data_IF_868372511849
#
_entry.id   IF_868372511849
#
_cell.length_a   1.000
_cell.length_b   1.000
_cell.length_c   1.000
_cell.angle_alpha   90.00
_cell.angle_beta   90.00
_cell.angle_gamma   90.00
#
_symmetry.space_group_name_H-M   'P 1'
#
loop_
_entity.id
_entity.type
_entity.pdbx_description
1 polymer ?
#
# COMPACT_ATOMS: atom_id res chain seq x y z
N UNK A 1 -2.20 8.35 32.15
CA UNK A 1 -3.12 6.71 32.05
C UNK A 1 -2.89 5.54 32.86
N UNK A 2 -3.70 5.13 33.76
CA UNK A 2 -3.63 3.72 34.60
C UNK A 2 -4.39 2.67 33.46
N UNK A 3 -3.24 1.50 33.12
CA UNK A 3 -3.86 0.69 32.61
C UNK A 3 -4.51 -0.61 33.37
N UNK A 4 -5.49 -1.40 33.22
CA UNK A 4 -5.77 -2.29 33.64
C UNK A 4 -5.23 -3.30 33.03
N UNK A 5 -4.64 -4.63 33.97
CA UNK A 5 -3.96 -5.85 33.09
C UNK A 5 -5.35 -6.38 32.67
N UNK A 6 -5.53 -7.38 32.14
CA UNK A 6 -6.70 -8.31 32.30
C UNK A 6 -6.11 -9.81 31.13
N UNK A 7 -5.13 -9.89 30.11
CA UNK A 7 -5.23 -10.88 28.98
C UNK A 7 -3.62 -11.45 29.75
N UNK A 8 -2.86 -10.59 30.49
CA UNK A 8 -1.19 -11.33 30.56
C UNK A 8 -1.18 -11.14 31.74
N UNK A 9 0.04 -11.59 32.26
CA UNK A 9 0.66 -12.29 33.60
C UNK A 9 2.24 -10.82 33.55
N UNK A 10 1.92 -10.14 34.57
CA UNK A 10 3.59 -9.10 34.96
C UNK A 10 4.63 -9.77 34.96
N UNK A 11 4.74 -11.24 35.15
CA UNK A 11 5.54 -12.43 35.73
C UNK A 11 6.01 -13.18 34.28
N UNK A 12 4.98 -13.14 33.57
CA UNK A 12 5.40 -14.13 32.30
C UNK A 12 5.78 -12.95 30.79
N UNK A 13 5.85 -13.70 29.78
CA UNK A 13 6.10 -13.30 28.67
C UNK A 13 4.83 -13.04 28.08
N UNK A 14 4.43 -12.06 27.87
CA UNK A 14 3.26 -11.46 26.83
C UNK A 14 2.47 -13.06 26.13
N UNK A 15 3.47 -13.80 25.44
CA UNK A 15 2.94 -14.46 24.40
C UNK A 15 2.72 -16.38 25.43
N UNK A 16 3.40 -16.45 26.24
CA UNK A 16 3.15 -17.61 26.70
C UNK A 16 2.44 -18.73 26.69
N UNK A 17 1.14 -18.51 26.75
CA UNK A 17 0.09 -19.10 26.52
C UNK A 17 -0.07 -19.49 24.79
N UNK A 18 0.45 -19.00 24.25
CA UNK A 18 0.51 -18.43 22.80
C UNK A 18 1.24 -19.85 22.17
N UNK A 19 0.88 -20.67 21.63
CA UNK A 19 1.68 -21.37 20.42
C UNK A 19 2.30 -21.35 19.23
N UNK A 20 3.24 -21.19 19.47
CA UNK A 20 3.93 -20.01 17.36
C UNK A 20 3.85 -21.46 17.05
N UNK A 21 3.78 -21.19 15.30
CA UNK A 21 4.83 -22.50 14.86
C UNK A 21 4.96 -22.03 13.76
N UNK A 22 5.80 -23.21 12.79
CA UNK A 22 6.37 -22.52 11.87
C UNK A 22 5.58 -22.74 10.30
N UNK A 23 5.45 -22.00 9.75
CA UNK A 23 4.65 -22.15 8.29
C UNK A 23 5.47 -21.47 6.73
N UNK A 24 4.93 -21.90 6.29
CA UNK A 24 5.32 -21.14 4.56
C UNK A 24 4.18 -21.05 3.88
N UNK A 25 5.30 -19.64 3.19
CA UNK A 25 4.11 -19.21 2.52
C UNK A 25 4.74 -19.13 1.39
N UNK A 26 3.18 -19.27 -0.23
CA UNK A 26 3.64 -19.08 -1.53
C UNK A 26 3.07 -18.27 -2.29
N UNK A 27 3.22 -17.36 -2.99
CA UNK A 27 2.53 -16.48 -4.13
C UNK A 27 2.56 -16.93 -5.40
N UNK A 28 1.72 -17.27 -5.85
CA UNK A 28 1.66 -17.62 -7.70
C UNK A 28 1.00 -16.58 -8.44
N UNK A 29 1.34 -16.00 -9.47
CA UNK A 29 0.27 -15.37 -10.51
C UNK A 29 -0.70 -16.52 -10.93
N UNK A 30 -1.65 -15.72 -11.49
CA UNK A 30 -2.83 -16.97 -12.10
C UNK A 30 -1.84 -17.45 -13.34
N UNK A 31 -1.00 -17.57 -14.08
CA UNK A 31 -0.43 -18.36 -14.65
C UNK A 31 0.56 -19.60 -13.98
N UNK A 32 0.42 -19.48 -12.50
CA UNK A 32 1.38 -20.20 -11.86
C UNK A 32 2.62 -20.17 -11.58
N UNK A 33 3.33 -19.23 -12.04
CA UNK A 33 4.76 -18.48 -11.66
C UNK A 33 4.83 -18.04 -10.49
N UNK A 34 5.81 -18.20 -9.72
CA UNK A 34 5.92 -17.78 -8.59
C UNK A 34 6.51 -16.47 -8.62
N UNK A 35 5.48 -15.29 -7.90
CA UNK A 35 5.84 -14.47 -7.01
C UNK A 35 6.73 -14.40 -6.25
N UNK A 36 6.66 -14.89 -4.99
CA UNK A 36 7.31 -14.48 -3.75
C UNK A 36 6.94 -16.10 -3.21
N UNK A 37 8.13 -16.64 -2.35
CA UNK A 37 8.12 -17.69 -1.35
C UNK A 37 8.94 -17.56 -0.30
N UNK A 38 8.50 -17.36 1.09
CA UNK A 38 9.11 -17.62 2.50
C UNK A 38 8.53 -18.57 3.06
N UNK A 39 9.61 -19.15 3.09
CA UNK A 39 9.81 -20.51 4.13
C UNK A 39 9.73 -19.79 5.87
N UNK A 40 9.85 -20.72 7.14
CA UNK A 40 10.10 -20.63 8.19
C UNK A 40 9.77 -19.42 8.85
N UNK A 41 8.22 -19.03 8.50
CA UNK A 41 7.70 -17.90 9.62
C UNK A 41 7.30 -18.65 10.58
N UNK A 42 7.50 -17.58 11.91
CA UNK A 42 7.09 -17.73 13.04
C UNK A 42 5.82 -17.14 13.08
N UNK A 43 4.22 -18.03 13.34
CA UNK A 43 3.15 -17.26 13.55
C UNK A 43 2.41 -17.67 14.24
N UNK A 44 1.21 -17.82 15.25
CA UNK A 44 0.35 -18.60 16.18
C UNK A 44 -0.43 -19.58 15.36
N UNK A 45 -0.30 -20.14 15.93
CA UNK A 45 -1.16 -21.89 15.93
C UNK A 45 -2.59 -21.48 15.70
N UNK A 46 -3.32 -20.80 15.70
CA UNK A 46 -4.66 -20.54 15.26
C UNK A 46 -5.18 -19.76 14.40
N UNK A 47 -4.14 -19.06 13.86
CA UNK A 47 -4.48 -18.28 12.68
C UNK A 47 -4.22 -18.99 11.35
N UNK A 48 -5.15 -18.61 10.82
CA UNK A 48 -5.32 -19.25 9.09
C UNK A 48 -4.30 -19.39 8.09
N UNK A 49 -3.87 -19.73 7.04
CA UNK A 49 -2.88 -19.98 6.33
C UNK A 49 -2.79 -18.49 5.64
N UNK A 50 -4.27 -17.87 5.42
CA UNK A 50 -4.46 -16.84 4.72
C UNK A 50 -4.06 -15.51 5.23
N UNK A 51 -4.18 -15.75 6.60
CA UNK A 51 -3.47 -14.46 7.52
C UNK A 51 -2.40 -14.27 8.11
N UNK A 52 -1.74 -15.65 7.89
CA UNK A 52 -0.19 -16.06 7.89
C UNK A 52 0.18 -15.32 6.44
N UNK A 53 -0.31 -15.42 4.98
CA UNK A 53 0.08 -15.27 3.90
C UNK A 53 0.15 -13.85 3.56
N UNK A 54 -1.60 -12.90 3.91
CA UNK A 54 -1.30 -11.81 4.21
C UNK A 54 -0.15 -10.58 5.21
N UNK A 55 0.08 -11.13 6.04
CA UNK A 55 0.72 -10.68 7.00
C UNK A 55 1.94 -10.68 6.27
N UNK A 56 2.54 -11.98 5.77
CA UNK A 56 4.08 -11.79 5.20
C UNK A 56 4.04 -10.97 4.06
N UNK A 57 2.83 -11.21 3.50
CA UNK A 57 3.04 -10.78 1.67
C UNK A 57 2.93 -8.97 2.23
N UNK A 58 2.22 -8.39 3.22
CA UNK A 58 1.63 -6.78 2.69
C UNK A 58 1.99 -5.90 3.77
N UNK A 59 3.01 -6.71 5.70
CA UNK A 59 2.75 -6.45 6.57
C UNK A 59 4.34 -6.36 6.99
N UNK A 60 4.93 -8.00 6.47
CA UNK A 60 6.32 -7.70 6.96
C UNK A 60 7.22 -6.70 6.10
N UNK A 61 7.82 -6.22 6.90
CA UNK A 61 9.08 -5.47 6.01
C UNK A 61 9.97 -6.73 5.79
N UNK A 62 10.80 -6.29 4.39
CA UNK A 62 11.19 -6.82 3.53
C UNK A 62 12.48 -6.89 3.11
N UNK A 63 13.28 -5.82 4.07
CA UNK A 63 14.59 -5.74 4.02
C UNK A 63 15.01 -4.74 4.72
N UNK A 64 16.21 -4.63 5.81
CA UNK A 64 16.70 -3.29 6.47
C UNK A 64 16.71 -3.97 7.85
N UNK A 65 15.76 -5.08 8.04
CA UNK A 65 15.86 -5.25 9.71
C UNK A 65 17.10 -6.63 10.16
N UNK A 66 17.26 -5.90 11.01
CA UNK A 66 18.99 -6.53 11.57
C UNK A 66 18.46 -8.08 12.15
N UNK A 67 19.56 -8.97 11.26
CA UNK A 67 19.36 -10.46 11.61
C UNK A 67 19.60 -11.03 13.28
N UNK A 68 18.94 -11.73 13.51
CA UNK A 68 19.94 -12.43 15.20
C UNK A 68 19.96 -13.64 14.86
N UNK A 69 21.07 -14.12 15.74
CA UNK A 69 21.32 -15.70 16.40
C UNK A 69 20.44 -16.11 17.53
N UNK A 70 20.57 -17.35 17.52
CA UNK A 70 19.79 -17.48 18.17
C UNK A 70 19.66 -17.64 20.24
N UNK A 71 21.06 -16.91 20.21
CA UNK A 71 20.96 -16.07 21.64
C UNK A 71 20.50 -14.32 21.50
N UNK A 72 19.98 -13.91 20.43
CA UNK A 72 19.44 -12.81 20.06
C UNK A 72 19.94 -12.10 20.13
N UNK A 73 21.71 -11.80 19.54
CA UNK A 73 22.58 -11.38 19.08
C UNK A 73 22.81 -11.02 17.48
N UNK A 74 22.83 -9.39 17.45
CA UNK A 74 23.05 -8.99 16.02
C UNK A 74 23.84 -10.10 15.13
N UNK A 75 23.42 -10.80 14.10
CA UNK A 75 24.64 -11.63 13.33
C UNK A 75 24.85 -10.38 12.21
N UNK A 76 26.57 -10.46 12.46
CA UNK A 76 27.80 -9.15 11.76
C UNK A 76 28.13 -9.97 11.04
N UNK A 77 28.43 -8.81 9.56
CA UNK A 77 29.37 -9.47 8.63
C UNK A 77 30.96 -9.47 8.58
N UNK A 78 31.25 -9.76 7.71
CA UNK A 78 32.83 -9.94 7.75
C UNK A 78 33.97 -8.25 7.87
N UNK A 79 33.05 -7.11 7.97
CA UNK A 79 33.12 -5.95 8.28
C UNK A 79 32.74 -5.83 9.68
N UNK A 80 32.17 -6.41 10.73
CA UNK A 80 31.35 -6.23 11.55
C UNK A 80 30.25 -5.39 11.85
N UNK A 81 29.40 -5.13 10.56
CA UNK A 81 28.00 -4.78 10.35
C UNK A 81 26.89 -5.60 10.69
N UNK A 82 26.17 -4.79 10.76
CA UNK A 82 24.78 -6.01 11.06
C UNK A 82 23.95 -6.65 10.24
N UNK A 83 23.91 -7.64 10.08
CA UNK A 83 23.77 -8.51 8.82
C UNK A 83 22.17 -8.30 9.06
N UNK A 84 21.11 -7.52 7.26
CA UNK A 84 19.99 -7.45 7.68
C UNK A 84 19.15 -8.02 6.61
N UNK A 85 18.22 -8.28 6.61
CA UNK A 85 17.36 -9.48 6.04
C UNK A 85 15.50 -8.77 6.32
N UNK A 86 14.48 -9.43 5.61
CA UNK A 86 13.10 -9.39 6.18
C UNK A 86 12.64 -9.81 7.64
N UNK A 87 11.32 -9.54 7.94
CA UNK A 87 10.94 -10.03 9.05
C UNK A 87 10.58 -11.63 8.46
N UNK A 88 10.40 -12.38 9.64
CA UNK A 88 10.04 -13.81 9.20
C UNK A 88 9.29 -13.69 10.52
N UNK A 89 9.27 -13.59 11.89
CA UNK A 89 8.43 -13.69 12.75
C UNK A 89 7.17 -12.68 13.16
N UNK A 90 5.83 -12.87 13.38
CA UNK A 90 4.84 -12.11 13.56
C UNK A 90 4.96 -11.60 14.96
N UNK A 91 5.75 -11.86 15.74
CA UNK A 91 6.53 -11.36 17.25
C UNK A 91 6.82 -9.60 17.02
N UNK A 92 7.74 -9.86 15.94
CA UNK A 92 8.35 -8.94 15.51
C UNK A 92 7.56 -7.83 14.83
N UNK A 93 6.75 -8.21 14.34
CA UNK A 93 5.74 -7.07 13.65
C UNK A 93 4.71 -6.01 14.92
N UNK A 94 4.32 -7.38 16.11
CA UNK A 94 3.53 -6.92 17.52
C UNK A 94 4.43 -5.67 18.14
N UNK A 95 5.81 -6.39 18.25
CA UNK A 95 6.84 -5.65 19.58
C UNK A 95 7.04 -4.11 18.84
N UNK A 96 7.12 -4.15 17.23
CA UNK A 96 7.48 -2.69 16.34
C UNK A 96 6.32 -1.69 16.81
N UNK A 97 4.98 -2.76 16.92
CA UNK A 97 3.92 -1.44 17.15
C UNK A 97 3.43 -1.35 18.36
N UNK A 98 3.61 -2.25 19.08
CA UNK A 98 3.10 -2.20 20.98
C UNK A 98 3.98 -1.54 21.36
N UNK A 99 5.56 -1.93 21.16
CA UNK A 99 6.30 -1.54 22.11
C UNK A 99 6.84 0.13 21.48
N UNK A 100 6.58 0.75 20.27
CA UNK A 100 7.07 1.99 19.72
C UNK A 100 5.50 2.92 20.05
N UNK A 101 4.77 2.47 19.96
CA UNK A 101 3.14 3.13 21.22
C UNK A 101 3.62 3.66 22.27
N UNK A 102 3.82 2.72 23.03
CA UNK A 102 4.65 2.04 24.19
C UNK A 102 5.51 3.41 24.77
N UNK A 103 6.53 3.42 23.77
CA UNK A 103 7.70 3.87 23.88
C UNK A 103 7.01 5.73 23.79
N UNK A 104 6.36 5.73 22.74
CA UNK A 104 5.52 7.59 22.77
C UNK A 104 5.09 7.65 23.62
N UNK A 105 4.12 6.72 24.12
CA UNK A 105 3.33 7.05 25.44
C UNK A 105 4.24 7.42 26.67
N UNK A 106 5.53 6.25 27.33
CA UNK A 106 6.34 6.79 28.08
C UNK A 106 7.22 8.12 27.65
N UNK A 107 7.46 8.50 26.88
CA UNK A 107 8.29 9.89 26.36
C UNK A 107 7.49 10.92 27.03
N UNK A 108 6.09 11.30 26.26
CA UNK A 108 4.89 11.81 25.91
C UNK A 108 4.49 12.19 27.64
N UNK A 109 4.91 10.95 28.80
CA UNK A 109 4.20 11.44 29.79
C UNK A 109 2.74 10.88 30.00
N UNK A 110 2.15 9.70 29.16
CA UNK A 110 1.10 9.37 28.99
C UNK A 110 0.54 8.81 30.09
N UNK A 111 1.36 7.79 30.46
CA UNK A 111 1.00 6.84 31.82
C UNK A 111 1.59 7.28 33.33
N UNK A 112 0.63 6.87 34.08
CA UNK A 112 0.41 6.99 35.44
C UNK A 112 1.50 6.43 36.14
N UNK A 113 2.41 5.08 35.88
CA UNK A 113 3.83 4.72 36.10
C UNK A 113 4.42 3.89 35.10
N UNK A 114 5.56 3.20 35.14
CA UNK A 114 6.05 2.59 34.02
C UNK A 114 5.01 0.45 34.30
N UNK A 115 4.72 0.53 35.18
CA UNK A 115 3.89 -0.93 35.18
C UNK A 115 2.56 -0.36 34.50
N UNK A 116 2.29 0.87 34.14
CA UNK A 116 0.61 0.80 33.50
C UNK A 116 1.18 0.50 31.97
N UNK A 117 2.40 1.35 31.47
CA UNK A 117 3.02 1.60 30.58
C UNK A 117 3.69 -0.49 29.68
N UNK A 118 4.34 -0.94 30.76
CA UNK A 118 4.45 -2.00 30.50
C UNK A 118 3.09 -2.71 30.20
N UNK A 119 1.98 -2.98 31.23
CA UNK A 119 0.91 -3.76 30.64
C UNK A 119 0.25 -3.18 29.34
N UNK A 120 0.43 -1.82 28.96
CA UNK A 120 0.17 -1.57 27.94
C UNK A 120 0.46 -2.56 26.52
N UNK A 121 1.63 -2.31 27.07
CA UNK A 121 2.61 -2.90 25.80
C UNK A 121 2.62 -4.62 25.79
N UNK A 122 2.04 -4.92 26.97
CA UNK A 122 1.98 -6.63 27.01
C UNK A 122 0.41 -6.91 26.39
N UNK A 123 -0.50 -6.27 27.02
CA UNK A 123 -1.83 -6.44 26.52
C UNK A 123 -2.18 -6.24 25.25
N UNK A 124 -1.62 -4.96 24.67
CA UNK A 124 -1.71 -5.38 23.38
C UNK A 124 -0.80 -6.14 22.10
N UNK A 125 0.04 -6.47 22.66
CA UNK A 125 0.87 -7.64 21.76
C UNK A 125 -0.02 -8.80 22.36
N UNK A 126 -0.64 -9.47 23.20
CA UNK A 126 -1.49 -10.34 23.45
C UNK A 126 -2.48 -10.27 22.50
N UNK A 127 -3.53 -8.59 22.36
CA UNK A 127 -4.38 -9.02 21.62
C UNK A 127 -4.24 -9.00 20.01
N UNK A 128 -2.72 -8.42 19.58
CA UNK A 128 -2.26 -8.73 18.37
C UNK A 128 -2.43 -9.89 18.21
N UNK A 129 -1.33 -10.72 18.81
CA UNK A 129 -1.39 -11.98 18.28
C UNK A 129 -2.46 -13.06 18.52
N UNK A 130 -3.65 -12.47 19.59
CA UNK A 130 -5.13 -13.41 19.35
C UNK A 130 -5.86 -12.69 18.06
N UNK A 131 -5.77 -11.82 17.75
CA UNK A 131 -6.64 -10.61 16.37
C UNK A 131 -7.59 -10.35 17.31
N UNK A 132 -7.58 -9.81 18.35
CA UNK A 132 -8.70 -9.57 19.48
C UNK A 132 -8.62 -7.97 18.83
N UNK A 133 -7.43 -7.13 18.62
CA UNK A 133 -7.61 -5.82 17.85
C UNK A 133 -6.52 -5.57 16.31
N UNK A 134 -7.15 -4.93 15.81
CA UNK A 134 -5.68 -4.86 14.36
C UNK A 134 -5.81 -2.93 14.20
N UNK A 135 -4.78 -2.15 14.18
CA UNK A 135 -4.85 -1.02 13.59
C UNK A 135 -5.24 -0.93 12.24
N UNK A 136 -5.60 0.43 11.48
CA UNK A 136 -5.07 0.61 10.14
C UNK A 136 -3.94 0.33 9.27
N UNK A 137 -4.01 -0.30 7.83
CA UNK A 137 -2.98 -0.93 7.18
C UNK A 137 -1.57 0.03 7.34
N UNK A 138 -1.83 1.34 7.00
CA UNK A 138 -0.56 2.15 7.54
C UNK A 138 0.45 2.15 8.62
N UNK A 139 -0.47 1.55 9.96
CA UNK A 139 0.21 1.10 11.38
C UNK A 139 1.46 0.01 11.08
N UNK A 140 0.80 -0.97 10.44
CA UNK A 140 1.27 -2.21 9.73
C UNK A 140 2.59 -1.70 9.17
N UNK A 141 3.05 -0.89 8.11
CA UNK A 141 2.88 -1.25 7.53
C UNK A 141 4.39 -0.15 8.10
N UNK A 142 4.59 1.18 8.76
CA UNK A 142 5.39 1.93 8.78
C UNK A 142 5.75 2.24 10.48
N UNK A 143 4.93 1.70 11.19
CA UNK A 143 5.03 2.05 12.84
C UNK A 143 6.23 1.21 13.11
N UNK A 144 7.12 1.72 14.23
CA UNK A 144 7.95 1.58 14.63
C UNK A 144 9.55 0.67 13.85
N UNK A 145 9.32 1.42 12.58
CA UNK A 145 10.28 0.96 11.60
C UNK A 145 11.73 1.29 12.38
N UNK A 146 11.36 2.74 12.66
CA UNK A 146 12.94 3.44 13.06
C UNK A 146 13.32 3.21 14.65
N UNK A 147 12.29 2.80 15.66
CA UNK A 147 12.51 2.83 16.38
C UNK A 147 13.14 1.12 16.94
N UNK A 148 12.26 0.43 16.42
CA UNK A 148 12.75 -1.19 16.82
C UNK A 148 14.06 -1.48 15.90
N UNK A 149 14.42 -0.90 14.70
CA UNK A 149 15.31 -1.26 13.98
C UNK A 149 16.35 -0.45 13.31
N UNK A 150 16.30 0.85 14.10
CA UNK A 150 16.95 2.00 13.12
C UNK A 150 17.24 2.12 11.92
N UNK A 151 15.62 1.92 10.99
CA UNK A 151 16.04 1.88 9.96
C UNK A 151 15.97 3.28 10.03
N UNK A 152 16.21 3.73 8.42
CA UNK A 152 16.37 5.60 8.17
C UNK A 152 16.36 5.58 6.67
N UNK A 153 15.80 6.85 6.29
CA UNK A 153 15.82 6.77 4.82
C UNK A 153 16.13 8.80 4.64
N UNK A 154 16.04 9.49 3.52
CA UNK A 154 15.78 10.44 3.02
C UNK A 154 14.90 11.14 3.51
N UNK A 155 14.83 12.46 3.72
CA UNK A 155 13.40 13.46 3.88
C UNK A 155 12.46 12.96 2.96
N UNK A 156 11.36 12.84 2.72
CA UNK A 156 10.41 12.60 1.55
C UNK A 156 9.09 13.83 1.65
N UNK A 157 9.60 14.88 2.34
CA UNK A 157 8.88 15.89 2.50
C UNK A 157 7.46 15.63 3.88
N UNK A 158 7.83 14.98 4.79
CA UNK A 158 6.64 15.00 6.12
C UNK A 158 7.04 16.00 6.69
N UNK A 159 5.83 16.16 7.75
CA UNK A 159 6.30 17.37 8.29
C UNK A 159 5.24 17.08 9.62
N UNK A 160 5.88 16.78 11.13
CA UNK A 160 5.12 16.56 11.83
C UNK A 160 4.67 17.86 12.93
N UNK A 161 3.95 17.41 13.96
CA UNK A 161 3.93 18.67 15.49
C UNK A 161 4.79 18.69 16.11
N UNK A 162 5.46 19.43 16.43
CA UNK A 162 6.20 19.19 17.50
C UNK A 162 5.95 19.26 18.69
N UNK A 163 5.50 18.00 19.65
CA UNK A 163 4.79 17.87 21.11
C UNK A 163 5.23 19.05 21.93
N UNK A 164 6.23 19.69 21.94
CA UNK A 164 6.88 20.82 23.05
C UNK A 164 6.56 21.75 22.64
N UNK A 165 6.81 22.34 21.28
CA UNK A 165 6.64 23.85 20.82
C UNK A 165 5.25 23.86 19.98
N UNK A 166 4.58 22.80 19.82
CA UNK A 166 3.34 22.78 18.88
C UNK A 166 3.59 23.17 17.71
N UNK A 167 4.83 23.37 16.95
CA UNK A 167 5.22 23.99 15.56
C UNK A 167 5.68 22.92 14.41
N UNK A 168 4.99 23.29 13.59
CA UNK A 168 5.14 22.17 12.39
C UNK A 168 6.59 22.43 11.82
N UNK A 169 7.08 21.16 11.66
CA UNK A 169 8.74 21.02 11.64
C UNK A 169 8.30 20.13 10.00
N UNK A 170 9.51 19.95 9.42
CA UNK A 170 9.67 19.09 8.01
C UNK A 170 10.70 17.48 8.80
N UNK A 171 10.48 16.51 8.41
CA UNK A 171 10.92 15.52 9.35
C UNK A 171 12.08 15.41 8.11
N UNK A 172 13.19 14.86 8.85
CA UNK A 172 14.74 15.06 8.47
C UNK A 172 15.02 13.23 7.84
N UNK A 173 14.05 12.81 8.36
CA UNK A 173 14.12 11.19 8.67
C UNK A 173 12.80 10.78 8.10
N UNK A 174 12.90 10.13 6.86
CA UNK A 174 11.62 8.93 6.49
C UNK A 174 11.01 7.94 7.53
N UNK A 175 11.73 7.50 8.65
CA UNK A 175 10.79 6.59 9.58
C UNK A 175 10.56 6.95 10.60
N UNK A 176 11.43 7.72 11.12
CA UNK A 176 11.60 8.91 12.45
C UNK A 176 10.54 9.09 13.00
N UNK A 177 9.38 9.62 12.07
CA UNK A 177 7.88 10.24 12.27
C UNK A 177 7.39 9.19 10.89
N UNK A 178 7.08 8.38 11.22
CA UNK A 178 6.06 7.28 10.01
C UNK A 178 4.96 8.15 9.76
N UNK A 179 4.32 7.64 9.00
CA UNK A 179 3.18 7.85 8.05
C UNK A 179 2.30 6.69 8.52
N UNK A 180 1.47 6.65 9.85
CA UNK A 180 0.32 5.89 9.99
C UNK A 180 -0.82 5.87 10.29
N UNK A 181 -1.22 6.74 9.29
CA UNK A 181 -2.85 7.23 8.84
C UNK A 181 -3.33 6.82 7.49
N UNK A 182 -4.68 6.21 7.63
CA UNK A 182 -4.80 5.58 6.61
C UNK A 182 -5.61 6.27 5.61
N UNK A 183 -6.19 7.51 6.84
CA UNK A 183 -7.36 8.95 5.54
C UNK A 183 -6.98 10.35 5.62
N UNK A 184 -6.52 10.83 4.64
CA UNK A 184 -6.49 12.11 4.72
C UNK A 184 -7.04 12.88 3.57
N UNK A 185 -8.04 14.17 4.08
CA UNK A 185 -8.58 15.00 3.61
C UNK A 185 -8.06 16.23 3.04
N UNK A 186 -8.13 16.81 1.87
CA UNK A 186 -6.71 17.59 1.15
C UNK A 186 -8.16 18.59 0.85
N UNK A 187 -7.25 19.80 0.35
CA UNK A 187 -8.07 20.92 -0.31
C UNK A 187 -7.04 21.07 -1.90
N UNK A 188 -7.27 21.69 -2.71
CA UNK A 188 -6.76 22.28 -3.79
C UNK A 188 -7.48 23.57 -4.30
N UNK A 189 -6.79 24.51 -4.56
CA UNK A 189 -6.95 25.92 -5.01
C UNK A 189 -6.90 25.77 -6.56
N UNK A 190 -7.93 26.76 -7.03
CA UNK A 190 -7.49 27.15 -8.69
C UNK A 190 -6.60 27.44 -8.99
N UNK A 191 -5.48 26.88 -8.91
CA UNK A 191 -3.76 27.60 -9.47
C UNK A 191 -3.63 26.31 -10.09
N UNK A 192 -2.34 26.42 -10.68
CA UNK A 192 -1.90 25.08 -11.29
C UNK A 192 -0.29 24.18 -10.96
N UNK A 193 0.47 25.11 -10.20
CA UNK A 193 1.69 24.84 -9.79
C UNK A 193 2.24 25.46 -8.39
N UNK A 194 1.42 26.86 -7.66
CA UNK A 194 1.77 27.47 -6.84
C UNK A 194 1.05 26.02 -5.74
N UNK A 195 1.93 26.55 -4.18
CA UNK A 195 1.28 25.93 -3.37
C UNK A 195 0.23 25.58 -3.02
N UNK A 196 -0.76 24.33 -2.99
CA UNK A 196 -2.01 24.45 -2.48
C UNK A 196 -2.60 24.16 -3.72
N UNK A 197 -1.77 24.59 -4.96
CA UNK A 197 -2.63 23.95 -6.80
C UNK A 197 -2.77 22.65 -7.08
N UNK A 198 -3.16 22.62 -8.17
CA UNK A 198 -3.65 21.18 -8.50
C UNK A 198 -1.82 20.34 -8.77
N UNK A 199 -1.17 20.57 -9.34
CA UNK A 199 0.46 20.24 -9.29
C UNK A 199 0.69 19.67 -7.86
N UNK A 200 1.01 20.75 -7.03
CA UNK A 200 1.23 20.80 -5.62
C UNK A 200 0.20 19.47 -4.94
N UNK A 201 -0.85 19.68 -5.29
CA UNK A 201 -1.81 18.37 -4.61
C UNK A 201 -1.34 17.16 -5.26
N UNK A 202 -1.47 16.69 -6.11
CA UNK A 202 -0.74 15.43 -7.11
C UNK A 202 0.85 15.30 -5.95
N UNK A 203 1.98 15.86 -5.77
CA UNK A 203 2.73 15.78 -5.04
C UNK A 203 2.52 15.43 -3.58
N UNK A 204 1.66 16.01 -3.07
CA UNK A 204 1.44 15.52 -1.80
C UNK A 204 0.47 14.02 -1.13
N UNK A 205 -0.35 14.12 -2.58
CA UNK A 205 -1.09 13.14 -2.72
C UNK A 205 0.25 11.01 -2.60
N UNK A 206 0.90 11.88 -3.65
CA UNK A 206 2.10 10.65 -4.10
C UNK A 206 3.07 10.00 -2.90
N UNK A 207 3.36 11.48 -1.82
CA UNK A 207 3.94 11.90 -0.32
C UNK A 207 3.04 10.45 0.17
N UNK A 208 1.69 10.74 0.31
CA UNK A 208 0.47 10.12 1.09
C UNK A 208 0.53 8.20 0.26
N UNK A 209 0.48 8.22 -1.07
CA UNK A 209 0.06 6.86 -0.99
C UNK A 209 1.46 6.26 -0.54
N UNK A 210 2.68 6.44 -1.27
CA UNK A 210 3.62 5.93 -1.04
C UNK A 210 4.03 5.74 0.48
N UNK A 211 3.27 5.86 1.30
CA UNK A 211 3.22 5.09 2.58
C UNK A 211 2.30 4.48 3.44
N UNK A 212 1.06 4.34 2.33
CA UNK A 212 -0.30 3.27 2.70
C UNK A 212 -1.67 4.15 2.67
N UNK A 213 -1.29 5.31 2.26
CA UNK A 213 -2.53 6.23 3.06
C UNK A 213 -3.43 6.24 1.55
N UNK A 214 -4.88 6.48 2.15
CA UNK A 214 -5.86 7.42 0.79
C UNK A 214 -6.07 9.05 1.04
N UNK A 215 -6.45 9.25 0.01
CA UNK A 215 -6.62 10.49 -0.03
C UNK A 215 -7.80 11.25 -0.50
N UNK A 216 -8.94 12.30 -0.04
CA UNK A 216 -9.96 12.25 -0.53
C UNK A 216 -9.85 14.39 -0.43
N UNK A 217 -10.44 14.58 -1.73
CA UNK A 217 -10.51 15.92 -1.94
C UNK A 217 -11.79 16.56 -2.53
N UNK A 218 -12.12 17.61 -2.59
CA UNK A 218 -13.12 18.57 -2.92
C UNK A 218 -12.86 19.13 -4.35
N UNK A 219 -12.73 19.15 -5.36
CA UNK A 219 -12.38 19.97 -6.40
C UNK A 219 -13.44 21.19 -7.16
N UNK A 220 -14.47 21.66 -6.87
CA UNK A 220 -15.82 22.48 -7.00
C UNK A 220 -15.03 23.80 -7.68
N UNK A 221 -13.97 24.39 -6.51
CA UNK A 221 -13.27 25.83 -6.59
C UNK A 221 -12.27 25.31 -7.97
N UNK A 222 -12.13 24.14 -9.01
CA UNK A 222 -11.17 24.39 -10.10
C UNK A 222 -12.68 25.21 -10.91
N UNK A 223 -12.00 26.16 -11.81
CA UNK A 223 -12.86 26.37 -12.69
C UNK A 223 -13.44 25.09 -13.73
N UNK A 224 -14.33 25.26 -14.33
CA UNK A 224 -14.63 24.35 -15.40
C UNK A 224 -14.43 24.80 -16.84
N UNK A 225 -14.45 23.87 -17.98
CA UNK A 225 -14.15 23.53 -19.01
C UNK A 225 -14.81 24.98 -20.06
N UNK A 226 -13.33 26.07 -20.70
CA UNK A 226 -13.74 27.25 -21.17
C UNK A 226 -13.86 28.40 -20.95
N UNK A 227 -14.01 27.91 -19.47
CA UNK A 227 -13.71 29.68 -18.71
C UNK A 227 -12.18 30.29 -18.58
N UNK A 228 -12.05 31.88 -18.90
CA UNK A 228 -11.00 32.34 -18.98
C UNK A 228 -9.81 32.04 -18.44
N UNK A 229 -8.48 32.16 -18.79
CA UNK A 229 -7.79 32.05 -17.89
C UNK A 229 -6.84 34.01 -17.85
N UNK A 230 -6.23 34.23 -16.79
CA UNK A 230 -5.48 35.48 -16.99
C UNK A 230 -4.35 36.10 -17.75
N UNK A 231 -3.47 34.27 -18.00
CA UNK A 231 -2.62 34.56 -19.43
C UNK A 231 -3.34 34.67 -20.81
N UNK A 232 -4.64 35.05 -20.72
CA UNK A 232 -5.53 34.64 -22.04
C UNK A 232 -5.64 33.40 -21.89
N UNK A 233 -6.61 33.04 -23.20
CA UNK A 233 -6.75 31.48 -23.36
C UNK A 233 -7.95 31.16 -22.99
N UNK A 234 -8.02 29.48 -22.89
CA UNK A 234 -9.77 29.03 -22.23
C UNK A 234 -8.86 28.16 -21.40
N UNK A 235 -9.36 27.78 -20.28
CA UNK A 235 -9.41 26.31 -19.29
C UNK A 235 -9.77 24.88 -20.18
N UNK A 236 -8.79 24.24 -19.21
CA UNK A 236 -9.28 22.51 -19.98
C UNK A 236 -10.25 21.67 -19.34
N UNK A 237 -10.94 22.67 -18.14
CA UNK A 237 -11.76 22.39 -16.99
C UNK A 237 -11.13 20.75 -16.33
N UNK A 238 -11.97 20.94 -15.45
CA UNK A 238 -12.18 19.67 -14.40
C UNK A 238 -11.27 18.25 -14.84
N UNK A 239 -11.90 17.73 -15.75
CA UNK A 239 -11.88 15.92 -16.27
C UNK A 239 -10.81 16.35 -16.78
N UNK A 240 -10.00 16.99 -17.21
CA UNK A 240 -8.78 17.32 -18.32
C UNK A 240 -7.95 16.98 -17.04
N UNK A 241 -7.68 17.80 -15.38
CA UNK A 241 -6.36 17.15 -14.64
C UNK A 241 -7.05 16.08 -13.88
N UNK A 242 -8.27 15.57 -13.45
CA UNK A 242 -8.61 14.19 -13.54
C UNK A 242 -8.05 13.04 -13.76
N UNK A 243 -8.29 13.15 -15.25
CA UNK A 243 -7.24 12.33 -16.02
C UNK A 243 -6.00 11.96 -15.49
N UNK A 244 -5.33 12.80 -15.20
CA UNK A 244 -4.03 13.34 -14.94
C UNK A 244 -3.84 12.21 -13.44
N UNK A 245 -4.84 13.19 -12.56
CA UNK A 245 -4.81 12.39 -11.42
C UNK A 245 -4.77 10.85 -11.30
N UNK A 246 -5.52 10.57 -12.29
CA UNK A 246 -6.13 8.83 -12.00
C UNK A 246 -4.83 8.40 -12.60
N UNK A 247 -4.41 8.64 -13.90
CA UNK A 247 -3.33 8.04 -14.28
C UNK A 247 -1.77 8.23 -12.98
N UNK A 248 -1.40 9.36 -12.26
CA UNK A 248 -0.70 9.08 -11.41
C UNK A 248 -0.83 8.44 -10.33
N UNK A 249 -2.06 8.41 -9.75
CA UNK A 249 -2.36 7.38 -8.40
C UNK A 249 -2.47 6.10 -9.53
N UNK A 250 -2.80 5.21 -10.23
CA UNK A 250 -2.45 4.30 -11.38
C UNK A 250 -1.30 3.77 -11.07
N UNK A 251 -0.18 4.73 -11.18
CA UNK A 251 1.30 4.66 -11.49
C UNK A 251 1.70 4.20 -10.13
N UNK A 252 1.16 4.36 -8.87
CA UNK A 252 1.85 4.14 -7.59
C UNK A 252 1.33 3.15 -6.92
N UNK A 253 2.60 2.20 -6.34
CA UNK A 253 2.37 1.11 -5.81
C UNK A 253 1.88 1.93 -4.31
N UNK A 254 0.63 1.58 -3.65
CA UNK A 254 0.75 2.47 -2.04
C UNK A 254 1.20 1.46 -0.87
N UNK A 255 2.17 2.46 0.25
CA UNK A 255 2.44 1.71 0.91
C UNK A 255 4.00 0.89 0.39
N UNK A 256 4.63 0.70 -0.88
CA UNK A 256 5.97 0.17 -1.16
C UNK A 256 5.01 -1.42 -1.47
N UNK A 257 4.31 -1.50 -1.15
CA UNK A 257 3.73 -3.40 -1.26
C UNK A 257 2.94 -3.60 -2.83
N UNK A 258 1.64 -4.43 -2.82
CA UNK A 258 0.57 -4.58 -3.97
C UNK A 258 -0.67 -3.89 -3.74
N UNK A 259 -0.58 -2.69 -2.95
CA UNK A 259 -1.32 -1.73 -2.93
C UNK A 259 -2.06 -1.01 -3.90
N UNK A 260 -2.77 -0.43 -4.54
CA UNK A 260 -3.03 0.48 -5.22
C UNK A 260 -3.35 1.84 -4.24
N UNK A 261 -2.57 3.14 -5.45
CA UNK A 261 -3.41 4.05 -4.29
C UNK A 261 -4.89 4.20 -4.23
N UNK A 262 -5.80 4.94 -3.44
CA UNK A 262 -7.37 5.05 -3.23
C UNK A 262 -7.08 6.69 -3.40
N UNK A 263 -8.01 7.40 -4.06
CA UNK A 263 -8.66 8.45 -3.85
C UNK A 263 -9.99 8.72 -4.18
N UNK A 264 -10.35 9.86 -3.29
CA UNK A 264 -12.09 10.75 -3.49
C UNK A 264 -11.73 11.41 -4.35
N UNK A 265 -12.72 11.94 -4.87
CA UNK A 265 -12.85 13.28 -5.70
C UNK A 265 -14.58 13.86 -5.15
N UNK A 266 -14.46 14.72 -4.82
CA UNK A 266 -15.88 15.31 -4.57
C UNK A 266 -15.90 16.37 -5.70
N UNK A 267 -17.20 16.58 -5.91
CA UNK A 267 -17.93 17.51 -7.10
C UNK A 267 -18.83 18.01 -6.47
N UNK A 268 -19.20 19.31 -6.41
CA UNK A 268 -20.61 20.04 -5.84
C UNK A 268 -21.47 20.13 -7.11
N UNK A 269 -22.45 19.85 -7.20
CA UNK A 269 -23.74 19.72 -8.53
C UNK A 269 -24.09 20.41 -9.18
N UNK A 270 -23.80 21.88 -8.42
CA UNK A 270 -23.55 23.26 -9.53
C UNK A 270 -22.07 23.71 -10.20
N UNK A 271 -21.32 22.75 -10.04
CA UNK A 271 -20.30 23.11 -10.92
C UNK A 271 -20.19 22.68 -12.25
N UNK A 272 -19.41 23.67 -12.85
CA UNK A 272 -20.08 23.39 -14.72
C UNK A 272 -19.81 22.08 -15.48
N UNK A 273 -18.85 21.26 -14.83
CA UNK A 273 -18.12 19.98 -15.11
C UNK A 273 -19.20 19.04 -14.89
N UNK A 274 -20.49 18.94 -14.45
CA UNK A 274 -20.55 18.25 -13.31
C UNK A 274 -21.42 16.83 -14.39
N UNK A 275 -21.93 17.20 -15.50
CA UNK A 275 -22.81 16.35 -16.28
C UNK A 275 -21.63 15.15 -16.97
N UNK A 276 -20.35 15.86 -16.60
CA UNK A 276 -19.04 15.00 -17.64
C UNK A 276 -18.75 13.90 -16.77
N UNK A 277 -18.70 14.82 -14.94
CA UNK A 277 -17.73 13.90 -13.64
C UNK A 277 -18.89 12.75 -13.65
N UNK A 278 -19.88 13.02 -13.65
CA UNK A 278 -21.38 11.80 -12.97
C UNK A 278 -21.20 10.75 -14.31
N UNK A 279 -21.05 10.68 -15.08
CA UNK A 279 -20.73 9.91 -17.04
C UNK A 279 -19.80 9.70 -16.77
N UNK A 280 -18.62 9.86 -16.26
CA UNK A 280 -17.22 9.61 -16.19
C UNK A 280 -16.84 7.92 -16.09
N UNK A 281 -17.46 7.65 -15.24
CA UNK A 281 -16.78 6.03 -14.66
C UNK A 281 -18.09 4.68 -15.61
N UNK A 282 -18.86 5.36 -16.16
CA UNK A 282 -19.82 4.71 -16.94
C UNK A 282 -19.38 5.06 -18.47
N UNK A 283 -18.66 6.00 -18.97
CA UNK A 283 -18.24 5.41 -20.19
C UNK A 283 -16.74 5.03 -19.70
N UNK A 284 -15.89 5.18 -19.07
CA UNK A 284 -14.64 4.04 -18.76
C UNK A 284 -15.32 2.24 -18.71
N UNK A 285 -16.21 2.12 -18.14
CA UNK A 285 -16.59 1.04 -18.08
C UNK A 285 -16.80 0.46 -19.58
N UNK A 286 -17.60 1.15 -20.49
CA UNK A 286 -17.96 1.02 -21.74
C UNK A 286 -16.72 0.44 -22.75
N UNK A 287 -15.47 1.42 -22.26
CA UNK A 287 -14.39 0.78 -23.24
C UNK A 287 -14.07 -0.30 -22.60
N UNK A 288 -14.18 -0.36 -21.16
CA UNK A 288 -13.39 -1.50 -20.74
C UNK A 288 -14.77 -3.19 -21.46
N UNK A 289 -15.84 -2.68 -21.32
CA UNK A 289 -16.73 -3.97 -22.16
C UNK A 289 -16.46 -4.31 -23.33
N UNK A 290 -16.19 -2.61 -24.48
CA UNK A 290 -15.11 -3.33 -26.03
C UNK A 290 -14.24 -3.94 -25.69
N UNK A 291 -13.43 -3.96 -25.03
CA UNK A 291 -12.09 -4.83 -25.19
C UNK A 291 -11.60 -6.27 -24.62
N UNK A 292 -13.14 -6.45 -23.85
CA UNK A 292 -13.48 -7.89 -23.44
C UNK A 292 -14.22 -8.48 -24.63
N UNK A 293 -15.33 -8.00 -25.30
CA UNK A 293 -15.80 -8.41 -26.55
C UNK A 293 -14.74 -8.42 -27.63
N UNK A 294 -13.81 -7.43 -28.23
CA UNK A 294 -12.92 -7.43 -29.04
C UNK A 294 -11.81 -8.67 -28.39
N UNK A 295 -11.69 -8.67 -27.32
CA UNK A 295 -10.47 -10.07 -27.14
C UNK A 295 -11.08 -11.00 -27.16
N UNK A 296 -12.11 -11.56 -26.87
CA UNK A 296 -12.88 -12.64 -27.11
C UNK A 296 -13.22 -13.14 -28.72
N UNK A 297 -13.53 -11.82 -29.54
CA UNK A 297 -13.45 -12.21 -31.07
C UNK A 297 -12.22 -12.88 -31.64
N UNK A 298 -11.21 -11.86 -31.08
CA UNK A 298 -9.43 -12.24 -31.45
C UNK A 298 -9.32 -13.57 -31.15
N UNK A 299 -9.59 -14.15 -30.04
CA UNK A 299 -8.99 -15.31 -29.50
C UNK A 299 -9.72 -16.47 -30.20
N UNK A 300 -11.40 -16.10 -30.63
CA UNK A 300 -11.88 -17.39 -31.37
C UNK A 300 -11.47 -17.20 -33.23
N UNK A 301 -11.12 -15.91 -33.43
CA UNK A 301 -10.51 -15.90 -35.08
C UNK A 301 -9.02 -16.26 -35.38
N UNK A 302 -8.25 -16.01 -33.97
CA UNK A 302 -7.07 -16.59 -34.02
C UNK A 302 -7.14 -17.66 -33.99
N UNK A 303 -7.57 -18.46 -32.94
CA UNK A 303 -7.81 -19.80 -32.77
C UNK A 303 -8.16 -20.94 -34.08
N UNK A 304 -9.36 -20.53 -34.40
CA UNK A 304 -9.54 -21.20 -35.93
C UNK A 304 -8.48 -20.92 -36.83
N UNK A 305 -7.60 -20.08 -37.20
CA UNK A 305 -6.65 -19.70 -37.81
C UNK A 305 -5.28 -20.71 -37.61
N UNK A 306 -5.25 -20.95 -36.34
CA UNK A 306 -3.99 -21.58 -35.56
C UNK A 306 -4.96 -23.25 -36.02
N UNK A 307 -6.22 -23.68 -35.93
CA UNK A 307 -6.37 -24.89 -36.23
C UNK A 307 -6.37 -25.46 -37.56
N UNK A 308 -6.50 -24.44 -38.16
CA UNK A 308 -6.60 -24.52 -39.67
C UNK A 308 -5.02 -24.78 -40.23
N UNK A 309 -3.99 -23.81 -39.66
CA UNK A 309 -2.77 -23.95 -40.07
C UNK A 309 -2.20 -25.64 -39.35
N UNK A 310 -2.53 -25.70 -38.37
CA UNK A 310 -1.87 -27.32 -38.30
C UNK A 310 -2.93 -28.61 -38.06
N UNK A 311 -4.07 -28.41 -39.24
CA UNK A 311 -4.62 -29.21 -39.96
C UNK A 311 -3.84 -29.56 -40.84
N UNK A 312 -2.70 -29.16 -41.72
CA UNK A 312 -2.08 -29.61 -42.58
C UNK A 312 -0.59 -29.74 -42.48
N UNK A 313 0.32 -30.44 -43.37
CA UNK A 313 1.38 -30.83 -43.30
C UNK A 313 2.76 -29.89 -43.68
N UNK A 314 3.79 -29.73 -43.45
CA UNK A 314 4.76 -28.88 -44.38
C UNK A 314 4.89 -27.69 -44.44
N UNK A 315 4.82 -27.24 -45.69
CA UNK A 315 4.69 -25.63 -45.98
C UNK A 315 3.08 -24.99 -46.20
N UNK A 316 2.50 -26.39 -46.39
CA UNK A 316 0.98 -25.66 -46.60
C UNK A 316 0.63 -25.30 -45.14
N UNK A 317 1.04 -25.23 -44.16
CA UNK A 317 0.54 -24.93 -42.59
C UNK A 317 0.24 -23.54 -42.77
N UNK A 318 0.84 -22.65 -43.58
CA UNK A 318 1.02 -21.13 -43.86
C UNK A 318 0.62 -20.32 -45.15
N UNK A 319 0.71 -21.46 -46.01
CA UNK A 319 0.18 -20.66 -46.99
C UNK A 319 -1.35 -20.94 -47.72
N UNK A 320 -2.08 -19.91 -47.92
CA UNK A 320 -3.29 -19.71 -47.70
C UNK A 320 -3.75 -19.69 -49.26
N UNK A 321 -3.02 -20.51 -50.01
CA UNK A 321 -3.37 -20.66 -51.55
C UNK A 321 -3.52 -22.22 -51.42
N UNK A 322 -2.16 -22.55 -50.81
CA UNK A 322 -2.43 -24.33 -50.57
C UNK A 322 -3.10 -25.03 -49.34
N UNK A 323 -3.47 -24.00 -48.54
CA UNK A 323 -4.32 -24.25 -47.14
C UNK A 323 -6.21 -23.83 -47.85
N UNK A 324 -6.74 -24.13 -48.36
CA UNK A 324 -8.09 -23.58 -48.40
C UNK A 324 -9.07 -23.51 -46.93
N UNK A 325 -8.78 -24.12 -45.84
CA UNK A 325 -8.99 -23.77 -44.82
C UNK A 325 -8.88 -22.47 -44.21
N UNK A 326 -7.15 -22.46 -44.27
CA UNK A 326 -6.74 -21.47 -43.46
C UNK A 326 -7.62 -19.97 -44.46
N UNK A 327 -7.46 -20.29 -45.60
CA UNK A 327 -7.81 -19.00 -46.64
C UNK A 327 -9.14 -18.49 -46.22
N UNK A 328 -9.91 -19.34 -45.57
CA UNK A 328 -11.39 -19.06 -45.45
C UNK A 328 -11.68 -18.37 -44.28
N UNK A 329 -10.47 -18.97 -43.16
CA UNK A 329 -10.12 -18.01 -41.62
C UNK A 329 -9.74 -16.95 -41.49
N UNK A 330 -9.14 -16.39 -42.77
CA UNK A 330 -8.38 -14.96 -42.91
C UNK A 330 -9.21 -14.02 -43.80
N UNK A 331 -10.10 -14.49 -44.16
CA UNK A 331 -11.35 -13.70 -44.96
C UNK A 331 -12.39 -12.61 -43.53
#
# INVERSE_FOLDING_TARGET
MKVERRFTNAEADPYADIQFVTRSTEIRNTDGSLVFAMDDVQAPKNWSQVAVDVLVQKYFRKAGVPQLDADGNPILDEKDNPVTGPERDARQVFHRLAGCWTHWGREHGYFDSDDDAQTFEDELSYMLANQMTAPNSPQWFNTGLHWAYGITGPPQGHRYCDPKTGELKESTNAYEHPQPHACFIQSVSDDLVNEGGIMDLWVREARLFKYGSGTGSNFSQLRGAGEPLSGGGKSSGLMSFLKIGDRAAGAIKSGGTTRRAAKMVCLDLDHPDIEEFISWKSVEERKVAALVSGSLTNRRHTAAILDACFACDGTAKIDPKENHQLARRIK
#
